data_IF_660191988888
#
_entry.id   IF_660191988888
#
_cell.length_a   1.000
_cell.length_b   1.000
_cell.length_c   1.000
_cell.angle_alpha   90.00
_cell.angle_beta   90.00
_cell.angle_gamma   90.00
#
_symmetry.space_group_name_H-M   'P 1'
#
loop_
_entity.id
_entity.type
_entity.pdbx_description
1 polymer ?
#
# COMPACT_ATOMS: atom_id res chain seq x y z
N UNK A 1 3.40 -17.26 -20.46
CA UNK A 1 3.62 -16.18 -18.96
C UNK A 1 2.18 -17.17 -18.53
N UNK A 2 1.98 -17.82 -17.15
CA UNK A 2 1.26 -18.44 -16.60
C UNK A 2 -0.34 -17.67 -15.82
N UNK A 3 -1.16 -17.71 -15.83
CA UNK A 3 -2.17 -17.31 -15.12
C UNK A 3 -2.66 -18.27 -13.80
N UNK A 4 -3.53 -17.94 -12.73
CA UNK A 4 -4.23 -19.26 -11.95
C UNK A 4 -5.31 -18.81 -11.52
N UNK A 5 -5.90 -19.45 -11.17
CA UNK A 5 -7.59 -19.04 -10.62
C UNK A 5 -7.68 -19.16 -9.01
N UNK A 6 -7.81 -18.60 -8.17
CA UNK A 6 -8.36 -19.09 -6.90
C UNK A 6 -9.57 -19.00 -6.33
N UNK A 7 -10.46 -20.32 -5.89
CA UNK A 7 -11.33 -20.25 -5.74
C UNK A 7 -11.66 -19.44 -4.23
N UNK A 8 -12.86 -18.44 -4.24
CA UNK A 8 -12.60 -17.51 -2.51
C UNK A 8 -13.12 -18.67 -1.51
N UNK A 9 -14.06 -19.73 -2.36
CA UNK A 9 -14.41 -20.46 -1.20
C UNK A 9 -13.97 -21.02 -0.09
N UNK A 10 -12.44 -21.68 -1.59
CA UNK A 10 -11.31 -21.98 -0.10
C UNK A 10 -10.34 -21.43 0.54
N UNK A 11 -10.53 -20.37 0.36
CA UNK A 11 -9.75 -19.13 1.17
C UNK A 11 -10.93 -18.67 2.54
N UNK A 12 -11.90 -18.64 2.27
CA UNK A 12 -13.33 -18.83 3.11
C UNK A 12 -12.94 -19.97 4.12
N UNK A 13 -12.88 -20.90 3.95
CA UNK A 13 -12.74 -22.28 4.62
C UNK A 13 -11.32 -22.70 5.39
N UNK A 14 -10.10 -21.86 4.60
CA UNK A 14 -9.34 -21.90 5.44
C UNK A 14 -8.69 -20.68 6.35
N UNK A 15 -9.36 -19.41 6.41
CA UNK A 15 -9.20 -18.40 6.83
C UNK A 15 -10.30 -18.31 8.39
N UNK A 16 -10.71 -18.93 8.08
CA UNK A 16 -11.73 -19.67 9.52
C UNK A 16 -11.90 -18.78 9.94
N UNK A 17 -12.56 -17.27 9.65
CA UNK A 17 -13.50 -15.91 10.23
C UNK A 17 -14.97 -16.49 10.62
N UNK A 18 -15.44 -16.21 12.04
CA UNK A 18 -16.72 -16.65 12.26
C UNK A 18 -17.13 -15.86 12.77
N UNK A 19 -18.55 -15.40 13.07
CA UNK A 19 -19.14 -14.58 14.23
C UNK A 19 -19.76 -14.88 14.66
N UNK A 20 -19.76 -16.26 15.32
CA UNK A 20 -20.66 -17.16 16.02
C UNK A 20 -20.36 -17.37 17.18
N UNK A 21 -19.17 -17.60 17.35
CA UNK A 21 -17.87 -17.88 18.60
C UNK A 21 -17.25 -16.28 19.14
N UNK A 22 -17.77 -15.34 19.01
CA UNK A 22 -17.26 -14.05 19.55
C UNK A 22 -17.60 -13.79 20.74
N UNK A 23 -17.12 -13.73 22.05
CA UNK A 23 -16.88 -13.29 23.00
C UNK A 23 -17.96 -12.09 23.34
N UNK A 24 -18.83 -12.10 24.51
CA UNK A 24 -19.95 -10.88 24.50
C UNK A 24 -19.18 -9.80 24.85
N UNK A 25 -18.05 -9.93 25.51
CA UNK A 25 -17.16 -9.01 25.98
C UNK A 25 -16.44 -8.21 24.21
N UNK A 26 -16.46 -9.10 23.53
CA UNK A 26 -16.25 -8.20 22.55
C UNK A 26 -16.72 -7.67 21.44
N UNK A 27 -17.82 -8.26 21.11
CA UNK A 27 -19.27 -7.77 20.86
C UNK A 27 -19.55 -6.66 21.25
N UNK A 28 -19.49 -6.14 22.47
CA UNK A 28 -19.49 -4.94 23.29
C UNK A 28 -18.34 -3.64 22.78
N UNK A 29 -17.49 -3.84 22.80
CA UNK A 29 -16.59 -3.39 22.16
C UNK A 29 -16.62 -2.89 20.50
N UNK A 30 -16.51 -4.08 19.72
CA UNK A 30 -17.33 -3.56 18.27
C UNK A 30 -18.44 -2.53 18.69
N UNK A 31 -19.28 -2.54 19.37
CA UNK A 31 -20.69 -1.83 19.35
C UNK A 31 -20.39 -0.53 19.72
N UNK A 32 -19.24 -0.26 20.44
CA UNK A 32 -18.91 1.28 21.12
C UNK A 32 -18.44 1.92 19.90
N UNK A 33 -17.38 1.00 19.24
CA UNK A 33 -16.67 1.63 18.32
C UNK A 33 -16.89 1.59 17.15
N UNK A 34 -17.94 0.89 16.62
CA UNK A 34 -18.72 1.31 15.51
C UNK A 34 -18.20 -0.19 14.57
N UNK A 35 -17.44 -1.19 14.97
CA UNK A 35 -16.84 -1.98 13.97
C UNK A 35 -18.00 -3.26 14.13
N UNK A 36 -17.48 -3.99 12.98
CA UNK A 36 -18.27 -5.71 12.67
C UNK A 36 -17.41 -6.36 13.67
N UNK A 37 -17.85 -7.23 14.24
CA UNK A 37 -17.63 -8.31 15.63
C UNK A 37 -16.25 -8.39 15.56
N UNK A 38 -16.03 -9.45 13.78
CA UNK A 38 -15.20 -9.57 13.81
C UNK A 38 -13.64 -9.28 13.42
N UNK A 39 -13.75 -7.80 13.22
CA UNK A 39 -12.89 -7.17 13.07
C UNK A 39 -12.02 -6.91 14.25
N UNK A 40 -12.66 -6.71 15.52
CA UNK A 40 -12.63 -6.32 17.04
C UNK A 40 -11.58 -7.64 17.05
N UNK A 41 -12.45 -8.97 17.01
CA UNK A 41 -11.74 -10.01 17.70
C UNK A 41 -10.73 -10.48 16.97
N UNK A 42 -10.23 -10.18 15.48
CA UNK A 42 -9.19 -10.42 14.77
C UNK A 42 -7.98 -9.22 14.92
N UNK A 43 -8.24 -8.14 15.24
CA UNK A 43 -7.66 -7.03 16.52
C UNK A 43 -6.96 -7.83 18.10
N UNK A 44 -7.46 -8.16 18.49
CA UNK A 44 -7.22 -9.01 19.87
C UNK A 44 -6.69 -10.17 19.37
N UNK A 45 -7.04 -10.88 18.34
CA UNK A 45 -6.32 -12.49 18.03
C UNK A 45 -4.84 -11.92 18.46
N UNK A 46 -4.44 -10.92 17.42
CA UNK A 46 -3.32 -10.40 16.95
C UNK A 46 -2.29 -10.02 17.48
N UNK A 47 -2.69 -8.82 18.74
CA UNK A 47 -2.61 -7.89 19.42
C UNK A 47 -2.38 -8.23 20.83
N UNK A 48 -3.53 -8.85 21.36
CA UNK A 48 -3.77 -8.85 22.27
C UNK A 48 -4.90 -8.26 22.81
N UNK A 49 -5.37 -7.84 24.14
CA UNK A 49 -6.74 -7.05 24.31
C UNK A 49 -6.51 -5.47 24.71
N UNK A 50 -5.28 -5.51 25.02
CA UNK A 50 -4.98 -4.28 25.86
C UNK A 50 -4.16 -3.60 24.27
N UNK A 51 -3.01 -3.55 23.60
CA UNK A 51 -2.72 -3.43 22.20
C UNK A 51 -4.15 -2.71 21.05
N UNK A 52 -5.01 -4.26 20.94
CA UNK A 52 -6.26 -4.07 20.21
C UNK A 52 -6.97 -2.98 20.93
N UNK A 53 -6.89 -2.18 21.76
CA UNK A 53 -7.79 -1.42 22.02
C UNK A 53 -7.08 -0.08 22.21
N UNK A 54 -5.77 0.57 21.83
CA UNK A 54 -4.71 1.27 21.56
C UNK A 54 -5.28 1.63 20.09
N UNK A 55 -5.14 0.33 19.59
CA UNK A 55 -5.00 0.36 17.85
C UNK A 55 -6.54 1.27 17.31
N UNK A 56 -7.70 0.99 18.40
CA UNK A 56 -8.92 1.45 18.09
C UNK A 56 -9.15 2.98 18.16
N UNK A 57 -8.46 2.98 19.10
CA UNK A 57 -8.31 4.64 19.77
C UNK A 57 -7.50 5.54 18.84
N UNK A 58 -6.11 4.74 18.38
CA UNK A 58 -5.78 5.72 17.19
C UNK A 58 -6.47 5.61 16.07
N UNK A 59 -6.89 4.89 15.62
CA UNK A 59 -8.11 4.98 14.23
C UNK A 59 -9.27 6.27 14.27
N UNK A 60 -9.39 6.48 15.74
CA UNK A 60 -10.33 7.26 16.15
C UNK A 60 -9.60 9.16 15.89
N UNK A 61 -8.41 9.30 15.24
CA UNK A 61 -7.50 10.13 15.10
C UNK A 61 -6.70 10.62 14.12
N UNK A 62 -7.10 11.94 13.15
CA UNK A 62 -6.52 11.30 11.91
C UNK A 62 -5.18 12.10 11.92
N UNK A 63 -4.09 11.47 11.43
CA UNK A 63 -2.94 11.72 11.11
C UNK A 63 -2.20 12.74 10.40
N UNK A 64 -1.62 14.02 10.89
CA UNK A 64 -1.08 14.72 9.57
C UNK A 64 -1.04 14.49 8.44
N UNK A 65 -1.36 15.35 7.00
CA UNK A 65 -0.90 14.86 5.77
C UNK A 65 0.36 14.78 5.71
N UNK A 66 0.81 14.19 4.32
CA UNK A 66 2.28 14.35 3.95
C UNK A 66 2.61 14.63 2.52
N UNK A 67 3.78 15.59 2.31
CA UNK A 67 3.93 16.15 0.79
C UNK A 67 4.94 15.49 0.60
N UNK A 68 5.09 14.69 -0.45
CA UNK A 68 6.45 14.59 -1.39
C UNK A 68 6.76 15.74 -2.45
N UNK A 69 7.85 16.48 -2.47
CA UNK A 69 8.57 17.37 -3.23
C UNK A 69 8.81 16.62 -4.53
N UNK A 70 8.64 17.19 -5.72
CA UNK A 70 8.90 17.29 -6.80
C UNK A 70 10.41 17.30 -7.47
N UNK A 71 11.35 16.38 -6.82
CA UNK A 71 12.67 16.91 -7.28
C UNK A 71 12.73 17.15 -8.64
N UNK A 72 12.03 16.57 -9.59
CA UNK A 72 12.05 17.17 -10.85
C UNK A 72 11.66 18.37 -11.43
N UNK A 73 11.12 19.70 -10.49
CA UNK A 73 10.51 20.80 -10.61
C UNK A 73 11.34 21.69 -10.06
N UNK A 74 11.48 21.43 -8.56
CA UNK A 74 12.23 22.29 -7.48
C UNK A 74 12.79 21.98 -6.64
N UNK A 75 13.75 22.24 -6.13
CA UNK A 75 14.74 22.18 -5.05
C UNK A 75 13.88 22.10 -3.81
N UNK A 76 13.95 21.12 -2.71
CA UNK A 76 13.19 21.00 -2.11
C UNK A 76 13.40 21.84 -0.37
N UNK A 77 14.43 22.30 -0.28
CA UNK A 77 14.35 23.11 0.79
C UNK A 77 13.89 24.94 -0.06
N UNK A 78 14.14 25.37 -1.19
CA UNK A 78 13.25 26.06 -1.94
C UNK A 78 11.40 26.11 -1.83
N UNK A 79 11.07 24.93 -1.98
CA UNK A 79 9.74 24.15 -1.94
C UNK A 79 9.52 24.63 -0.59
N UNK A 80 10.31 24.09 0.74
CA UNK A 80 9.54 24.01 2.23
C UNK A 80 10.00 25.69 2.83
N UNK A 81 10.58 26.01 1.99
CA UNK A 81 10.25 27.57 2.64
C UNK A 81 9.58 28.70 1.83
N UNK A 82 8.95 28.41 0.88
CA UNK A 82 7.66 28.95 0.42
C UNK A 82 5.96 28.49 1.15
N UNK A 83 6.28 27.32 2.18
CA UNK A 83 5.43 26.44 2.30
C UNK A 83 5.24 26.93 3.55
N UNK A 84 6.33 27.56 4.36
CA UNK A 84 6.43 27.95 5.79
C UNK A 84 6.18 29.14 5.78
N UNK A 85 6.41 30.47 4.71
CA UNK A 85 5.59 31.40 4.53
C UNK A 85 4.26 31.45 4.13
N UNK A 86 3.63 30.50 3.57
CA UNK A 86 1.94 30.25 3.52
C UNK A 86 1.52 30.20 4.82
N UNK A 87 2.30 29.63 5.72
CA UNK A 87 1.46 29.15 7.63
C UNK A 87 2.12 28.03 7.64
N UNK A 88 2.06 26.64 6.10
CA UNK A 88 2.29 25.34 6.53
C UNK A 88 3.64 25.03 7.78
N UNK A 89 3.97 23.92 8.37
CA UNK A 89 4.84 23.57 8.81
C UNK A 89 4.98 22.18 8.52
N UNK A 90 5.72 22.03 7.35
CA UNK A 90 6.58 20.59 7.05
C UNK A 90 7.50 20.30 7.87
N UNK A 91 7.37 19.27 8.55
CA UNK A 91 8.75 18.48 9.13
C UNK A 91 8.96 17.35 8.35
N UNK A 92 10.65 17.35 7.58
CA UNK A 92 11.04 15.92 7.28
C UNK A 92 10.66 14.58 7.85
N UNK A 93 10.21 13.35 7.28
CA UNK A 93 10.24 12.34 7.52
C UNK A 93 11.37 11.64 7.30
N UNK A 94 12.11 11.01 8.67
CA UNK A 94 13.03 10.49 8.79
C UNK A 94 13.77 9.39 8.04
N UNK A 95 12.86 8.64 7.73
CA UNK A 95 13.42 7.74 6.19
C UNK A 95 13.38 7.96 5.18
N UNK A 96 13.26 9.16 4.71
CA UNK A 96 12.96 9.76 3.25
C UNK A 96 12.64 11.58 3.55
N UNK A 97 14.16 12.03 4.17
CA UNK A 97 14.32 12.97 4.79
C UNK A 97 14.63 14.22 3.50
N UNK A 98 15.38 14.09 2.29
CA UNK A 98 15.75 14.80 1.22
C UNK A 98 14.50 15.41 0.66
N UNK A 99 13.41 14.69 0.66
CA UNK A 99 11.93 14.72 -0.44
C UNK A 99 10.67 15.03 0.54
N UNK A 100 10.61 14.15 1.37
CA UNK A 100 8.96 13.82 1.90
C UNK A 100 9.30 14.75 3.39
N UNK A 101 8.03 14.92 3.35
CA UNK A 101 7.50 15.85 5.07
C UNK A 101 6.28 16.11 5.24
N UNK A 102 6.12 15.54 6.54
CA UNK A 102 4.95 15.80 7.46
C UNK A 102 4.11 16.69 7.59
N UNK A 103 3.04 17.18 7.42
CA UNK A 103 2.65 18.82 7.59
C UNK A 103 2.09 18.95 9.18
N UNK A 104 2.81 18.83 10.27
CA UNK A 104 2.14 19.07 11.37
C UNK A 104 1.37 20.81 11.70
N UNK A 105 1.52 21.24 10.59
CA UNK A 105 0.64 22.95 10.85
C UNK A 105 0.24 22.96 9.85
N UNK A 106 -0.90 23.65 9.48
CA UNK A 106 -1.77 23.92 7.90
C UNK A 106 -2.47 25.52 8.76
N UNK A 107 -2.39 26.43 7.83
CA UNK A 107 -3.04 27.85 7.59
C UNK A 107 -4.33 27.39 7.81
N UNK A 108 -5.84 28.11 7.84
CA UNK A 108 -6.72 28.42 7.54
C UNK A 108 -7.01 28.41 5.63
N UNK A 109 -6.07 29.21 5.37
CA UNK A 109 -6.28 28.99 3.59
C UNK A 109 -4.54 29.78 3.03
N UNK A 110 -4.51 29.26 1.97
CA UNK A 110 -4.80 28.04 1.47
C UNK A 110 -4.58 26.47 2.10
N UNK A 111 -5.25 25.63 1.63
CA UNK A 111 -5.78 24.22 1.90
C UNK A 111 -3.88 23.65 0.61
N UNK A 112 -3.75 22.54 1.33
CA UNK A 112 -2.70 21.92 0.67
C UNK A 112 -2.78 21.64 -0.80
N UNK A 113 -3.89 21.31 -1.36
CA UNK A 113 -4.36 20.89 -2.51
C UNK A 113 -4.58 22.04 -3.51
N UNK A 114 -4.99 23.58 -3.06
CA UNK A 114 -4.94 24.88 -3.44
C UNK A 114 -3.90 25.95 -3.41
N UNK A 115 -2.75 25.24 -2.96
CA UNK A 115 -1.57 26.46 -3.47
C UNK A 115 -1.08 26.58 -4.78
N UNK A 116 -0.62 27.64 -5.12
CA UNK A 116 -0.07 27.85 -6.39
C UNK A 116 1.39 26.63 -7.07
N UNK A 117 1.82 26.40 -5.63
CA UNK A 117 3.02 25.72 -5.75
C UNK A 117 2.38 23.86 -6.03
N UNK A 118 1.18 23.43 -5.23
CA UNK A 118 0.29 22.31 -5.90
C UNK A 118 0.03 22.71 -7.44
N UNK A 119 -0.45 23.11 -7.79
CA UNK A 119 -1.12 23.75 -9.41
C UNK A 119 0.30 23.34 -10.38
N UNK A 120 1.39 23.85 -9.99
CA UNK A 120 3.11 24.17 -10.73
C UNK A 120 3.61 22.46 -10.65
N UNK A 121 3.00 21.87 -9.83
CA UNK A 121 3.60 20.41 -9.95
C UNK A 121 4.49 20.07 -8.82
N UNK A 122 4.74 21.31 -7.72
CA UNK A 122 5.97 21.04 -7.25
C UNK A 122 6.18 20.28 -5.94
N UNK A 123 4.66 19.60 -5.88
CA UNK A 123 4.54 18.20 -5.15
C UNK A 123 3.36 17.39 -5.23
N UNK A 124 3.57 16.43 -4.25
CA UNK A 124 1.64 15.73 -4.37
C UNK A 124 1.66 15.42 -2.83
N UNK A 125 0.30 15.33 -2.35
CA UNK A 125 -0.15 15.51 -1.27
C UNK A 125 -0.39 13.92 -1.01
N UNK A 126 -0.52 13.51 0.05
CA UNK A 126 -0.67 12.05 0.36
C UNK A 126 -0.96 12.39 1.62
N UNK A 127 -2.14 11.31 1.98
CA UNK A 127 -3.10 11.24 3.27
C UNK A 127 -2.17 10.85 4.42
N UNK A 128 -1.42 10.42 4.43
CA UNK A 128 -0.32 9.57 5.27
C UNK A 128 0.95 9.49 4.57
N UNK A 129 2.07 9.37 5.82
CA UNK A 129 3.20 8.74 5.33
C UNK A 129 4.10 7.51 4.99
N UNK A 130 2.93 6.51 5.40
CA UNK A 130 3.24 5.39 5.03
C UNK A 130 3.06 4.92 3.36
N UNK A 131 2.11 5.75 2.90
CA UNK A 131 2.13 5.46 1.07
C UNK A 131 3.07 5.61 0.39
N UNK A 132 3.73 6.51 0.79
CA UNK A 132 5.50 6.98 0.62
C UNK A 132 6.93 5.66 0.31
N UNK A 133 6.09 4.43 1.13
CA UNK A 133 7.57 3.56 1.71
C UNK A 133 7.11 2.57 0.27
N UNK A 134 6.30 2.10 -0.52
CA UNK A 134 6.27 1.13 -1.33
C UNK A 134 7.25 1.51 -2.57
N UNK A 135 7.35 2.44 -3.07
CA UNK A 135 7.92 3.40 -3.68
C UNK A 135 9.80 3.52 -3.84
N UNK A 136 9.44 3.77 -2.25
CA UNK A 136 10.69 3.50 -1.86
C UNK A 136 11.80 2.46 -2.02
N UNK A 137 11.18 1.37 -1.48
CA UNK A 137 11.62 -0.45 -1.04
C UNK A 137 11.23 -0.75 -2.48
N UNK A 138 10.56 -0.52 -3.22
CA UNK A 138 10.67 -0.73 -4.69
C UNK A 138 11.99 -0.60 -4.90
N UNK A 139 12.38 0.86 -4.97
CA UNK A 139 13.61 1.31 -5.03
C UNK A 139 13.70 0.96 -6.81
N UNK A 140 12.87 1.81 -7.73
CA UNK A 140 13.65 2.07 -9.04
C UNK A 140 14.36 3.03 -9.39
N UNK A 141 15.16 2.13 -10.79
CA UNK A 141 16.47 2.77 -11.16
C UNK A 141 16.08 3.77 -12.20
N UNK A 142 17.00 4.88 -12.72
CA UNK A 142 16.63 5.22 -14.08
C UNK A 142 16.77 3.97 -15.11
N UNK A 143 16.37 4.32 -16.00
CA UNK A 143 16.72 3.21 -17.60
C UNK A 143 15.88 2.15 -17.19
N UNK A 144 15.34 1.31 -15.95
CA UNK A 144 14.51 0.29 -16.06
C UNK A 144 13.22 0.38 -16.53
N UNK A 145 12.75 -0.86 -16.68
CA UNK A 145 11.25 -0.93 -17.14
C UNK A 145 10.65 -1.29 -15.85
N UNK A 146 9.71 -0.55 -15.32
CA UNK A 146 8.57 -0.71 -14.02
C UNK A 146 7.54 -0.91 -14.95
N UNK A 147 6.61 -1.70 -13.71
CA UNK A 147 5.34 -1.41 -13.55
C UNK A 147 4.89 -1.53 -12.47
N UNK A 148 3.66 -0.38 -12.51
CA UNK A 148 2.61 -0.32 -11.23
C UNK A 148 1.44 -0.95 -11.85
N UNK A 149 0.79 -2.06 -11.25
CA UNK A 149 -0.72 -2.34 -11.64
C UNK A 149 -1.58 -2.06 -11.22
N UNK A 150 -1.95 -1.27 -10.43
CA UNK A 150 -2.86 -0.53 -9.50
C UNK A 150 -2.61 0.98 -9.37
N UNK A 151 -2.26 1.49 -10.57
CA UNK A 151 -1.61 2.87 -10.65
C UNK A 151 -2.45 4.04 -10.09
N UNK A 152 -3.57 4.06 -10.31
CA UNK A 152 -4.64 5.27 -9.99
C UNK A 152 -4.18 5.28 -8.34
N UNK A 153 -4.89 6.39 -7.62
CA UNK A 153 -4.71 7.90 -8.83
C UNK A 153 -3.71 8.67 -9.48
N UNK A 154 -2.52 7.58 -8.80
CA UNK A 154 -1.26 7.76 -9.43
C UNK A 154 -0.21 8.61 -8.33
N UNK A 155 -0.02 8.60 -6.97
CA UNK A 155 0.54 8.92 -5.86
C UNK A 155 1.97 8.11 -6.17
N UNK A 156 1.80 6.81 -6.22
CA UNK A 156 2.82 5.90 -5.88
C UNK A 156 3.70 6.22 -7.30
N UNK A 157 2.70 5.78 -8.93
CA UNK A 157 3.65 5.56 -10.12
C UNK A 157 4.51 7.51 -10.29
N UNK A 158 3.83 8.36 -9.86
CA UNK A 158 4.51 9.38 -9.86
C UNK A 158 5.83 9.32 -9.37
N UNK A 159 5.94 8.90 -8.06
CA UNK A 159 6.60 8.67 -7.34
C UNK A 159 7.82 7.90 -7.47
N UNK A 160 7.54 6.38 -8.51
CA UNK A 160 8.32 5.94 -9.36
C UNK A 160 9.07 6.51 -10.74
N UNK A 161 8.21 7.37 -11.36
CA UNK A 161 8.64 7.96 -12.44
C UNK A 161 9.46 9.22 -11.81
N UNK A 162 9.62 9.44 -10.77
CA UNK A 162 10.36 10.98 -10.02
C UNK A 162 11.45 9.85 -9.37
N UNK A 163 11.86 9.24 -8.77
CA UNK A 163 13.01 8.21 -8.90
C UNK A 163 13.80 7.49 -9.48
N UNK A 164 12.54 7.11 -10.84
CA UNK A 164 13.24 7.17 -12.27
C UNK A 164 14.47 8.05 -13.03
N UNK A 165 14.03 9.49 -12.29
CA UNK A 165 14.66 10.60 -13.06
C UNK A 165 13.93 10.78 -14.39
N UNK A 166 12.40 10.90 -14.81
CA UNK A 166 11.96 10.77 -15.90
C UNK A 166 12.86 9.49 -17.02
N UNK A 167 13.59 8.91 -16.73
CA UNK A 167 14.18 8.55 -17.43
C UNK A 167 13.41 6.28 -17.50
N UNK A 168 14.02 5.83 -18.53
CA UNK A 168 13.25 4.57 -18.49
C UNK A 168 11.96 4.18 -18.84
N UNK A 169 10.96 3.17 -18.52
CA UNK A 169 9.67 3.56 -18.96
C UNK A 169 9.16 2.69 -17.89
N UNK A 170 8.06 3.47 -17.23
CA UNK A 170 7.03 3.51 -16.45
C UNK A 170 5.32 2.89 -17.26
N UNK A 171 5.29 1.65 -16.71
CA UNK A 171 3.54 1.17 -17.32
C UNK A 171 2.70 1.39 -16.05
N UNK A 172 1.73 2.29 -15.98
CA UNK A 172 0.64 2.59 -14.75
C UNK A 172 -0.20 2.14 -15.19
N UNK A 173 -0.70 1.09 -14.58
CA UNK A 173 -2.27 0.56 -15.02
C UNK A 173 -3.10 0.31 -14.03
N UNK A 174 -4.31 0.47 -14.41
CA UNK A 174 -5.41 0.26 -13.73
C UNK A 174 -6.88 0.33 -14.28
N UNK A 175 -7.25 -0.83 -13.30
CA UNK A 175 -8.55 -1.87 -13.69
C UNK A 175 -9.84 -0.72 -13.93
N UNK A 176 -9.79 0.69 -13.40
CA UNK A 176 -11.32 1.35 -13.67
C UNK A 176 -11.18 2.40 -13.83
N UNK A 177 -11.22 2.64 -15.15
CA UNK A 177 -11.47 3.28 -16.08
C UNK A 177 -12.01 4.70 -15.51
N UNK A 178 -12.82 4.82 -14.69
CA UNK A 178 -13.30 5.83 -14.11
C UNK A 178 -12.08 6.79 -13.16
N UNK A 179 -10.85 6.04 -12.76
CA UNK A 179 -10.10 6.44 -11.74
C UNK A 179 -8.80 7.15 -12.65
N UNK A 180 -8.42 6.55 -14.14
CA UNK A 180 -7.64 6.99 -15.03
C UNK A 180 -7.75 8.15 -15.21
N UNK A 181 -8.42 9.54 -15.37
CA UNK A 181 -8.40 11.11 -15.60
C UNK A 181 -7.55 11.56 -14.13
N UNK A 182 -7.93 10.99 -13.31
CA UNK A 182 -7.11 11.47 -11.75
C UNK A 182 -5.61 11.38 -12.57
N UNK A 183 -5.01 10.12 -12.44
CA UNK A 183 -3.88 9.21 -12.78
C UNK A 183 -3.22 10.13 -13.63
N UNK A 184 -3.49 10.48 -14.92
CA UNK A 184 -3.51 11.13 -16.25
C UNK A 184 -2.94 12.24 -15.88
N UNK A 185 -3.99 13.30 -14.97
CA UNK A 185 -4.01 14.79 -14.39
C UNK A 185 -2.95 14.63 -13.69
N UNK A 186 -2.80 13.67 -12.46
CA UNK A 186 -1.15 13.67 -11.62
C UNK A 186 -0.03 13.67 -12.34
N UNK A 187 0.13 12.53 -13.86
CA UNK A 187 1.10 12.63 -14.30
C UNK A 187 1.69 13.88 -15.04
N UNK A 188 0.48 14.26 -15.81
CA UNK A 188 1.22 15.69 -16.69
C UNK A 188 1.19 17.04 -15.58
N UNK A 189 0.73 16.94 -14.56
CA UNK A 189 0.29 17.92 -13.21
C UNK A 189 2.32 18.17 -12.57
N UNK A 190 2.37 17.09 -12.70
CA UNK A 190 3.93 16.62 -11.90
C UNK A 190 4.70 16.42 -13.06
N UNK A 191 4.88 16.62 -14.46
CA UNK A 191 5.45 16.66 -15.65
C UNK A 191 6.26 15.30 -15.76
N UNK A 192 5.74 14.23 -15.15
CA UNK A 192 5.68 12.86 -15.75
C UNK A 192 5.78 12.51 -17.05
N UNK A 193 7.08 12.30 -18.16
CA UNK A 193 7.08 11.97 -19.17
C UNK A 193 7.42 10.75 -20.19
N UNK A 194 7.66 9.83 -18.96
CA UNK A 194 8.28 8.59 -19.57
C UNK A 194 7.05 7.44 -19.14
N UNK A 195 5.60 7.43 -18.98
CA UNK A 195 5.13 6.89 -18.57
C UNK A 195 4.19 6.72 -19.47
N UNK A 196 3.18 5.11 -19.75
CA UNK A 196 2.22 4.48 -20.54
C UNK A 196 1.09 4.50 -19.61
N UNK A 197 0.18 5.22 -19.42
CA UNK A 197 -1.19 4.45 -18.87
C UNK A 197 -1.92 3.19 -19.89
N UNK A 198 -2.10 2.13 -18.86
CA UNK A 198 -3.08 1.14 -19.33
C UNK A 198 -4.16 0.98 -18.83
N UNK A 199 -5.19 0.39 -18.99
CA UNK A 199 -6.71 0.05 -18.49
C UNK A 199 -6.77 -2.01 -18.93
N UNK A 200 -6.00 -2.48 -17.58
CA UNK A 200 -6.58 -3.41 -18.14
C UNK A 200 -7.19 -4.24 -16.83
N UNK A 201 -7.14 -5.68 -16.35
CA UNK A 201 -7.27 -6.08 -15.68
C UNK A 201 -5.70 -6.70 -15.33
N UNK A 202 -5.14 -6.16 -14.38
CA UNK A 202 -4.06 -6.78 -13.39
C UNK A 202 -3.41 -8.65 -13.44
N UNK A 203 -4.24 -9.37 -13.46
CA UNK A 203 -4.17 -10.60 -13.80
C UNK A 203 -4.12 -10.85 -15.13
N UNK A 204 -4.46 -10.42 -15.85
CA UNK A 204 -3.93 -10.35 -17.27
C UNK A 204 -2.93 -9.58 -17.91
N UNK A 205 -2.61 -8.90 -17.38
CA UNK A 205 -1.22 -8.19 -17.82
C UNK A 205 -0.25 -8.87 -18.34
N UNK A 206 0.20 -10.37 -17.62
CA UNK A 206 1.00 -11.58 -18.51
C UNK A 206 0.58 -11.50 -19.66
N UNK A 207 -0.73 -12.15 -19.96
CA UNK A 207 -1.08 -12.72 -21.19
C UNK A 207 -1.24 -10.95 -22.64
N UNK A 208 -1.50 -9.92 -21.80
CA UNK A 208 -1.94 -8.52 -22.73
C UNK A 208 -0.87 -8.49 -23.36
N UNK A 209 0.05 -7.82 -22.12
CA UNK A 209 1.06 -7.36 -22.50
C UNK A 209 2.85 -8.07 -23.01
N UNK A 210 2.82 -9.15 -22.27
CA UNK A 210 4.08 -10.30 -22.49
C UNK A 210 5.75 -9.65 -22.82
N UNK A 211 5.34 -8.76 -21.79
CA UNK A 211 6.17 -8.11 -21.12
C UNK A 211 6.76 -8.38 -19.71
N UNK A 212 8.69 -8.56 -19.47
CA UNK A 212 8.38 -8.43 -18.18
C UNK A 212 9.55 -7.28 -17.72
N UNK A 213 9.31 -6.82 -16.53
CA UNK A 213 9.40 -5.85 -15.87
C UNK A 213 10.82 -6.10 -14.83
N UNK A 214 12.03 -5.00 -14.68
CA UNK A 214 13.33 -4.72 -13.91
C UNK A 214 12.23 -4.98 -12.45
N UNK A 215 10.96 -4.42 -12.29
CA UNK A 215 10.48 -3.73 -10.79
C UNK A 215 9.15 -3.82 -11.14
N UNK A 216 8.25 -4.32 -10.22
CA UNK A 216 6.95 -4.99 -10.33
C UNK A 216 6.03 -4.22 -8.96
N UNK A 217 5.21 -2.87 -8.87
CA UNK A 217 4.43 -2.86 -7.71
C UNK A 217 3.24 -2.95 -7.69
N UNK A 218 2.81 -3.56 -7.03
CA UNK A 218 1.10 -3.80 -7.00
C UNK A 218 0.80 -3.29 -5.51
N UNK A 219 0.28 -2.35 -5.35
CA UNK A 219 -0.56 -1.81 -4.51
C UNK A 219 -1.91 -2.01 -4.32
N UNK A 220 -2.03 -3.46 -3.95
CA UNK A 220 -3.43 -4.12 -4.42
C UNK A 220 -4.72 -3.69 -3.41
N UNK A 221 -5.91 -3.23 -4.51
CA UNK A 221 -7.01 -3.39 -4.31
C UNK A 221 -7.66 -3.97 -3.10
N UNK A 222 -7.52 -3.38 -2.05
CA UNK A 222 -7.74 -4.51 -0.57
C UNK A 222 -9.21 -3.83 -0.19
N UNK A 223 -9.10 -4.08 1.38
CA UNK A 223 -10.45 -3.68 2.36
C UNK A 223 -10.20 -2.34 3.05
N UNK A 224 -8.83 -1.98 3.29
CA UNK A 224 -8.50 -0.59 3.74
C UNK A 224 -8.41 -0.40 5.13
N UNK A 225 -8.79 -1.56 5.49
CA UNK A 225 -8.81 -1.68 6.94
C UNK A 225 -7.78 -0.51 7.60
N UNK A 226 -6.52 -0.25 7.51
CA UNK A 226 -5.48 0.95 7.55
C UNK A 226 -5.65 1.69 7.83
N UNK A 227 -6.87 2.11 6.59
CA UNK A 227 -7.16 3.77 6.53
C UNK A 227 -8.95 4.25 7.13
N UNK A 228 -9.19 2.76 8.01
CA UNK A 228 -10.04 3.37 8.56
C UNK A 228 -10.56 4.97 9.37
N UNK A 229 -9.42 5.33 9.70
CA UNK A 229 -9.31 6.93 10.48
C UNK A 229 -9.42 7.72 9.24
N UNK A 230 -9.00 7.72 7.86
CA UNK A 230 -10.31 8.37 7.33
C UNK A 230 -11.25 8.12 6.14
N UNK A 231 -11.61 7.04 6.62
CA UNK A 231 -12.76 6.36 5.81
C UNK A 231 -13.83 5.40 7.02
N UNK A 232 -14.17 5.83 8.13
CA UNK A 232 -15.11 5.33 8.93
C UNK A 232 -15.90 4.56 8.10
N UNK A 233 -16.45 4.24 7.09
CA UNK A 233 -17.47 2.95 7.22
C UNK A 233 -16.71 2.10 6.41
N UNK A 234 -15.43 2.09 6.33
CA UNK A 234 -14.63 0.71 6.29
C UNK A 234 -14.84 -0.05 7.48
N UNK A 235 -15.66 0.48 8.53
CA UNK A 235 -15.69 -0.25 10.01
C UNK A 235 -16.19 -1.66 10.01
N UNK A 236 -17.72 -1.33 8.47
CA UNK A 236 -18.98 -1.87 8.75
C UNK A 236 -19.08 -2.68 6.94
N UNK A 237 -18.27 -2.02 6.17
CA UNK A 237 -18.14 -2.28 4.67
C UNK A 237 -17.86 -3.88 4.59
N UNK A 238 -16.82 -4.17 5.14
CA UNK A 238 -16.32 -5.89 4.79
C UNK A 238 -17.14 -6.62 5.00
N UNK A 239 -17.35 -7.89 4.83
CA UNK A 239 -17.99 -9.17 5.29
C UNK A 239 -16.84 -10.03 4.83
N UNK A 240 -17.17 -11.02 6.06
CA UNK A 240 -16.17 -12.09 6.01
C UNK A 240 -15.49 -13.12 4.19
N UNK A 241 -17.22 -12.48 3.81
CA UNK A 241 -17.52 -13.67 2.23
C UNK A 241 -16.75 -12.31 1.26
N UNK A 242 -16.93 -11.33 1.88
CA UNK A 242 -16.38 -9.94 0.95
C UNK A 242 -14.70 -10.24 0.89
N UNK A 243 -13.90 -9.57 2.48
CA UNK A 243 -12.92 -10.47 2.42
C UNK A 243 -12.14 -11.41 1.60
N UNK A 244 -12.57 -12.74 1.87
CA UNK A 244 -12.34 -13.91 0.84
C UNK A 244 -12.28 -13.56 -0.46
N UNK A 245 -13.29 -13.19 -1.19
CA UNK A 245 -13.26 -12.49 -2.51
C UNK A 245 -11.94 -11.23 -2.71
N UNK A 246 -11.88 -10.45 -1.66
CA UNK A 246 -10.71 -9.92 -2.02
C UNK A 246 -9.02 -10.38 -2.10
N UNK A 247 -9.09 -11.30 -0.82
CA UNK A 247 -8.11 -12.14 -0.56
C UNK A 247 -7.85 -12.84 -1.70
N UNK A 248 -8.39 -13.99 -2.36
CA UNK A 248 -8.27 -14.41 -3.77
C UNK A 248 -7.70 -14.13 -4.85
N UNK A 249 -8.77 -12.34 -5.00
CA UNK A 249 -7.80 -11.62 -5.94
C UNK A 249 -6.45 -10.99 -5.89
N UNK A 250 -6.09 -10.83 -4.62
CA UNK A 250 -4.83 -10.65 -4.23
C UNK A 250 -3.92 -11.45 -4.35
N UNK A 251 -3.98 -12.91 -4.11
CA UNK A 251 -3.09 -13.84 -4.93
C UNK A 251 -2.97 -14.16 -6.08
N UNK A 252 -4.50 -13.86 -6.96
CA UNK A 252 -3.96 -13.99 -8.45
C UNK A 252 -3.19 -12.57 -8.98
N UNK A 253 -3.80 -11.46 -8.48
CA UNK A 253 -2.73 -10.63 -8.75
C UNK A 253 -1.12 -10.78 -8.70
N UNK A 254 -1.06 -11.23 -7.17
CA UNK A 254 0.44 -10.76 -6.95
C UNK A 254 1.17 -12.10 -7.78
N UNK A 255 0.58 -13.37 -7.70
CA UNK A 255 0.94 -14.22 -8.64
C UNK A 255 1.52 -13.85 -9.86
N UNK A 256 0.32 -13.15 -10.87
CA UNK A 256 0.53 -12.40 -11.83
C UNK A 256 1.87 -10.98 -11.77
N UNK A 257 1.79 -10.65 -10.69
CA UNK A 257 3.12 -9.38 -10.65
C UNK A 257 4.13 -10.17 -10.39
N UNK A 258 4.72 -11.58 -10.14
CA UNK A 258 5.99 -12.10 -9.91
C UNK A 258 6.20 -12.80 -11.74
N UNK A 259 4.93 -13.18 -12.35
CA UNK A 259 5.08 -13.77 -13.36
C UNK A 259 5.60 -12.65 -14.44
N UNK A 260 5.51 -11.52 -14.41
CA UNK A 260 5.72 -10.14 -14.69
C UNK A 260 7.16 -9.69 -14.44
N UNK A 261 7.60 -10.37 -13.71
CA UNK A 261 9.08 -9.66 -13.21
C UNK A 261 9.93 -10.53 -14.15
N UNK A 262 11.08 -10.02 -14.38
CA UNK A 262 12.37 -10.53 -14.55
C UNK A 262 13.27 -11.09 -14.02
N UNK A 263 13.99 -12.52 -14.27
CA UNK A 263 14.69 -13.26 -13.38
C UNK A 263 15.77 -12.10 -12.51
N UNK A 264 15.54 -12.44 -11.17
CA UNK A 264 16.38 -11.41 -10.79
C UNK A 264 15.76 -9.90 -10.14
N UNK A 265 14.49 -9.57 -10.85
CA UNK A 265 13.55 -8.77 -10.73
C UNK A 265 13.16 -8.58 -9.20
N UNK A 266 12.39 -6.94 -8.86
CA UNK A 266 11.87 -7.15 -7.77
C UNK A 266 10.54 -7.07 -7.48
N UNK A 267 9.40 -7.09 -6.93
CA UNK A 267 8.47 -7.06 -7.01
C UNK A 267 7.85 -6.82 -5.21
N UNK A 268 7.33 -4.87 -5.35
CA UNK A 268 6.67 -4.85 -3.98
C UNK A 268 5.37 -5.12 -3.76
N UNK A 269 4.56 -5.83 -2.93
CA UNK A 269 3.52 -6.10 -2.71
C UNK A 269 3.07 -5.20 -1.48
N UNK A 270 2.19 -4.39 -1.73
CA UNK A 270 1.58 -3.66 -0.69
C UNK A 270 -0.01 -3.20 -0.32
N UNK A 271 -0.58 -3.23 0.66
CA UNK A 271 -1.40 -3.15 1.56
C UNK A 271 -1.95 -1.75 2.35
N UNK A 272 -3.40 -0.77 2.27
CA UNK A 272 -3.53 -0.21 3.32
C UNK A 272 -4.15 -1.04 4.00
N UNK A 273 -3.75 -2.44 4.31
CA UNK A 273 -4.73 -3.17 5.22
C UNK A 273 -4.04 -3.25 6.38
N UNK A 274 -4.59 -3.87 7.83
CA UNK A 274 -3.87 -4.98 8.38
C UNK A 274 -4.47 -6.55 8.84
N UNK A 275 -5.14 -6.47 7.96
CA UNK A 275 -5.94 -7.75 7.94
C UNK A 275 -4.85 -9.07 7.59
N UNK A 276 -4.23 -10.10 8.49
CA UNK A 276 -3.54 -11.06 7.98
C UNK A 276 -3.42 -12.16 6.98
N UNK A 277 -5.35 -12.16 6.65
CA UNK A 277 -5.90 -12.39 5.79
C UNK A 277 -5.68 -11.97 4.07
N UNK A 278 -5.25 -10.74 4.15
CA UNK A 278 -4.84 -10.07 2.78
C UNK A 278 -3.40 -9.72 2.52
N UNK A 279 -2.59 -9.99 3.82
CA UNK A 279 -1.29 -9.78 4.04
C UNK A 279 0.11 -10.94 3.74
N UNK A 280 -0.01 -11.47 5.23
CA UNK A 280 0.71 -12.47 5.39
C UNK A 280 0.45 -13.97 4.66
N UNK A 281 -1.07 -14.06 4.62
CA UNK A 281 -1.97 -15.37 4.23
C UNK A 281 -1.97 -14.92 2.23
N UNK A 282 -1.59 -13.81 1.71
CA UNK A 282 -1.81 -14.00 0.59
C UNK A 282 0.04 -14.39 0.59
N UNK A 283 0.95 -13.96 0.82
CA UNK A 283 1.97 -13.51 0.53
C UNK A 283 2.74 -15.00 0.34
N UNK A 284 2.22 -15.48 1.94
CA UNK A 284 2.66 -16.96 2.12
C UNK A 284 2.01 -18.02 1.14
N UNK A 285 0.64 -17.56 0.38
CA UNK A 285 -0.01 -18.45 -0.37
C UNK A 285 0.76 -18.66 -1.82
N UNK A 286 1.12 -16.96 -2.08
CA UNK A 286 1.98 -17.55 -3.57
C UNK A 286 3.14 -18.20 -3.43
N UNK A 287 3.91 -18.08 -2.34
CA UNK A 287 5.37 -18.44 -2.13
C UNK A 287 5.00 -19.86 -2.03
N UNK A 288 4.28 -20.69 -1.38
CA UNK A 288 3.67 -21.94 -1.81
C UNK A 288 3.22 -22.31 -3.00
N UNK A 289 2.97 -21.87 -3.68
CA UNK A 289 2.47 -21.67 -4.99
C UNK A 289 3.85 -21.93 -6.34
N UNK A 290 5.07 -20.94 -6.03
CA UNK A 290 5.84 -20.69 -6.68
C UNK A 290 7.13 -20.98 -6.53
N UNK A 291 8.01 -21.79 -7.12
CA UNK A 291 9.36 -21.95 -6.22
C UNK A 291 10.57 -21.30 -7.04
N UNK A 292 10.17 -19.91 -7.87
CA UNK A 292 10.67 -19.26 -8.65
C UNK A 292 10.27 -17.93 -7.48
N UNK A 293 10.54 -17.93 -6.44
CA UNK A 293 10.21 -16.39 -5.81
C UNK A 293 10.94 -16.45 -4.35
N UNK A 294 11.62 -15.39 -3.36
CA UNK A 294 11.47 -15.39 -2.14
C UNK A 294 11.92 -13.98 -1.90
N UNK A 295 11.29 -13.87 -0.25
CA UNK A 295 11.10 -12.44 0.32
C UNK A 295 12.18 -12.14 1.00
N UNK A 296 12.38 -10.60 0.37
CA UNK A 296 13.95 -9.87 0.90
C UNK A 296 13.75 -9.03 1.88
N UNK A 297 14.98 -9.13 2.65
CA UNK A 297 14.79 -8.01 4.15
C UNK A 297 14.55 -6.27 3.35
N UNK A 298 13.33 -5.98 3.68
CA UNK A 298 13.57 -4.36 3.43
C UNK A 298 14.82 -3.47 3.68
N UNK A 299 15.05 -2.83 2.71
CA UNK A 299 16.40 -1.99 2.99
C UNK A 299 15.91 -0.69 3.95
N UNK A 300 14.89 -0.32 4.31
CA UNK A 300 14.47 0.49 5.54
C UNK A 300 13.91 0.20 6.60
N UNK A 301 14.38 -0.06 7.88
CA UNK A 301 14.01 -0.64 8.72
C UNK A 301 12.96 0.61 9.58
N UNK A 302 11.66 0.18 9.12
CA UNK A 302 10.66 0.84 9.33
C UNK A 302 9.55 0.33 9.91
N UNK A 303 8.76 0.06 10.60
CA UNK A 303 7.65 -0.79 10.96
C UNK A 303 7.78 -1.52 12.15
N UNK A 304 7.29 -2.64 12.10
CA UNK A 304 7.26 -3.66 12.67
C UNK A 304 7.44 -5.09 11.99
N UNK A 305 8.01 -6.33 12.23
CA UNK A 305 7.70 -7.23 11.50
C UNK A 305 6.39 -7.94 10.77
N UNK A 306 6.69 -8.86 10.11
CA UNK A 306 5.45 -9.54 9.58
C UNK A 306 5.29 -10.59 10.59
N UNK A 307 3.62 -11.13 10.44
CA UNK A 307 3.62 -12.13 11.52
C UNK A 307 3.62 -13.44 11.07
N UNK A 308 4.54 -14.57 11.73
CA UNK A 308 4.64 -15.81 11.45
C UNK A 308 3.78 -16.58 11.60
N UNK A 309 2.92 -16.52 12.24
CA UNK A 309 0.96 -16.95 12.46
C UNK A 309 0.25 -16.18 12.93
N UNK A 310 -1.11 -16.80 12.65
CA UNK A 310 -2.52 -15.90 13.07
C UNK A 310 -3.56 -17.24 13.34
N UNK A 311 -3.77 -17.17 14.49
CA UNK A 311 -4.70 -18.82 14.85
C UNK A 311 -3.73 -19.75 14.67
N UNK A 312 -4.71 -20.80 13.79
CA UNK A 312 -4.24 -21.63 13.02
C UNK A 312 -3.23 -22.23 11.85
N UNK A 313 -3.14 -20.37 11.60
CA UNK A 313 -2.45 -20.56 10.05
C UNK A 313 -0.89 -20.02 10.43
N UNK A 314 -0.27 -21.08 10.05
CA UNK A 314 1.35 -21.02 10.12
C UNK A 314 1.93 -20.50 8.76
N UNK A 315 2.97 -19.33 9.03
CA UNK A 315 3.36 -18.63 8.19
C UNK A 315 4.97 -19.26 7.76
N UNK A 316 5.35 -19.16 6.52
CA UNK A 316 6.81 -18.95 6.00
C UNK A 316 7.29 -18.21 7.26
N UNK A 317 8.80 -18.75 7.69
CA UNK A 317 9.60 -17.93 8.59
C UNK A 317 9.77 -16.33 7.95
N UNK A 318 10.03 -16.72 6.37
CA UNK A 318 10.62 -15.27 5.37
C UNK A 318 9.20 -14.63 5.54
N UNK A 319 7.88 -14.99 5.81
CA UNK A 319 7.35 -13.59 6.41
C UNK A 319 7.35 -12.79 7.26
N UNK A 320 8.27 -12.76 8.20
CA UNK A 320 8.63 -12.14 9.27
C UNK A 320 9.55 -10.90 8.62
N UNK A 321 9.73 -11.18 7.69
CA UNK A 321 10.44 -9.74 6.34
C UNK A 321 9.76 -8.36 5.69
N UNK A 322 8.21 -9.09 5.97
CA UNK A 322 7.45 -7.97 6.15
C UNK A 322 7.30 -6.88 6.73
N UNK A 323 7.14 -5.62 6.81
CA UNK A 323 6.65 -4.76 7.17
C UNK A 323 5.24 -4.24 7.40
N UNK A 324 5.10 -4.18 8.66
CA UNK A 324 3.84 -3.93 8.89
C UNK A 324 4.15 -2.37 9.60
N UNK A 325 2.91 -1.64 9.77
CA UNK A 325 2.04 0.14 9.94
C UNK A 325 0.84 -0.57 10.81
N UNK A 326 1.34 -0.19 12.05
CA UNK A 326 0.49 -0.11 13.27
C UNK A 326 0.17 1.46 13.65
N UNK A 327 -0.98 2.11 13.48
CA UNK A 327 -1.30 3.61 13.85
C UNK A 327 -1.18 3.86 14.77
N UNK A 328 -1.33 3.29 16.30
CA UNK A 328 -0.62 3.36 17.45
C UNK A 328 0.33 3.01 17.83
N UNK A 329 1.16 2.17 17.08
CA UNK A 329 2.70 2.06 17.26
C UNK A 329 3.59 3.19 16.50
N UNK A 330 3.42 3.78 14.88
CA UNK A 330 4.18 3.92 14.61
C UNK A 330 3.69 5.85 14.40
N UNK A 331 2.08 5.93 14.27
CA UNK A 331 1.63 7.73 14.02
C UNK A 331 1.08 7.20 12.47
N UNK A 332 1.44 6.19 12.06
CA UNK A 332 0.96 6.40 10.72
C UNK A 332 -0.71 5.95 10.49
N UNK A 333 -0.86 5.64 9.00
CA UNK A 333 -2.09 4.92 8.73
C UNK A 333 -2.10 2.95 9.12
N UNK A 334 -2.55 2.47 8.72
CA UNK A 334 -2.26 0.89 8.53
C UNK A 334 -1.62 0.61 7.44
N UNK A 335 -0.70 -0.51 7.43
CA UNK A 335 -0.09 -0.86 5.93
C UNK A 335 0.44 -1.80 5.86
N UNK A 336 0.94 -2.48 5.22
CA UNK A 336 1.41 -3.76 4.75
C UNK A 336 2.50 -3.83 3.69
N UNK A 337 3.90 -4.12 3.92
CA UNK A 337 4.72 -3.69 2.76
C UNK A 337 5.40 -5.29 2.44
N UNK A 338 5.65 -6.24 1.45
CA UNK A 338 6.28 -7.19 1.14
C UNK A 338 7.37 -6.57 -0.08
N UNK A 339 8.94 -7.06 0.13
CA UNK A 339 9.30 -7.25 -0.56
C UNK A 339 10.06 -8.31 -1.67
N UNK A 340 9.42 -9.02 -2.66
CA UNK A 340 9.90 -10.08 -3.53
C UNK A 340 10.90 -9.67 -4.28
N UNK A 341 11.61 -11.07 -4.46
CA UNK A 341 12.35 -11.43 -5.88
C UNK A 341 12.10 -12.37 -6.74
N UNK A 342 11.66 -12.35 -7.77
CA UNK A 342 11.93 -13.50 -8.64
C UNK A 342 13.36 -13.98 -8.51
N UNK A 343 13.52 -15.71 -8.24
CA UNK A 343 15.06 -16.41 -8.58
C UNK A 343 14.65 -16.80 -9.76
N UNK A 344 15.61 -17.66 -9.88
CA UNK A 344 16.08 -18.46 -11.74
C UNK A 344 14.91 -19.55 -11.21
N UNK A 345 14.60 -19.62 -11.38
CA UNK A 345 13.54 -21.30 -11.48
C UNK A 345 14.84 -22.51 -11.66
#
# INVERSE_FOLDING_TARGET
MRTIRVDYRDVLREIQLSEERIPVSIRRIAKIFGYRPYMVQRYVDMLGLEEAYKLLQAFERRPPPAIRCNTLKIDCESLTKRLERLGFGPKPVEWCKDYCFRVVKTPTSPSLGATHEYFKGFYYVYRDIAALLPPLLLDPHPNELVLDMAAAPGGKATHIAQLMKNRGFLVANDKAKTRLPALIENLMRLGIVNTVVTCFDARELPLKLRLRFDRVLLDAPCSAEGAIMFDPERKRKTSIEDLARLVAREIEMLYAAIEMAKNGGVIVYSTCSIAPEENEYVVNKVIDLRNDVEVIEPRLNVGSEGLTSFRELKFSKDVRKCLRLWPHRHGTEGFFICVLRRTRA
#
